data_IF_994246638951
#
_entry.id   IF_994246638951
#
_cell.length_a   1.000
_cell.length_b   1.000
_cell.length_c   1.000
_cell.angle_alpha   90.00
_cell.angle_beta   90.00
_cell.angle_gamma   90.00
#
_symmetry.space_group_name_H-M   'P 1'
#
loop_
_entity.id
_entity.type
_entity.pdbx_description
1 polymer ?
#
# COMPACT_ATOMS: atom_id res chain seq x y z
N UNK A 1 -28.37 17.34 6.00
CA UNK A 1 -28.35 18.86 7.04
C UNK A 1 -27.21 19.49 6.51
N UNK A 2 -28.03 20.95 6.81
CA UNK A 2 -27.00 22.26 5.94
C UNK A 2 -25.88 22.39 7.05
N UNK A 3 -24.28 23.06 6.64
CA UNK A 3 -23.50 23.32 8.12
C UNK A 3 -23.74 24.89 7.54
N UNK A 4 -23.02 25.85 8.44
CA UNK A 4 -22.74 26.78 8.16
C UNK A 4 -21.39 27.05 8.91
N UNK A 5 -20.51 27.43 8.05
CA UNK A 5 -19.00 27.89 8.04
C UNK A 5 -19.14 29.41 9.32
N UNK A 6 -18.33 29.58 10.39
CA UNK A 6 -18.41 30.93 10.89
C UNK A 6 -16.90 31.07 11.10
N UNK A 7 -15.90 30.35 10.43
CA UNK A 7 -14.49 30.63 10.78
C UNK A 7 -14.29 32.38 10.63
N UNK A 8 -14.90 32.45 9.82
CA UNK A 8 -14.42 34.05 9.03
C UNK A 8 -15.13 35.48 10.13
N UNK A 9 -16.11 34.79 10.56
CA UNK A 9 -16.82 35.63 11.67
C UNK A 9 -16.15 35.69 12.46
N UNK A 10 -15.62 34.49 13.14
CA UNK A 10 -14.50 34.52 14.29
C UNK A 10 -13.69 35.00 14.46
N UNK A 11 -12.52 34.90 13.21
CA UNK A 11 -11.42 35.77 13.02
C UNK A 11 -11.59 37.17 13.08
N UNK A 12 -12.77 37.77 12.36
CA UNK A 12 -12.64 39.12 12.78
C UNK A 12 -12.85 39.62 13.67
N UNK A 13 -13.99 38.96 14.94
CA UNK A 13 -14.13 39.13 16.07
C UNK A 13 -12.88 39.36 16.89
N UNK A 14 -12.20 37.77 16.87
CA UNK A 14 -10.57 37.69 17.16
C UNK A 14 -9.38 39.06 17.12
N UNK A 15 -9.78 39.33 15.80
CA UNK A 15 -8.78 40.25 14.93
C UNK A 15 -9.13 41.68 15.53
N UNK A 16 -10.28 41.89 15.90
CA UNK A 16 -10.45 43.44 16.34
C UNK A 16 -10.91 43.44 18.18
N UNK A 17 -10.54 42.34 18.90
CA UNK A 17 -10.46 42.03 20.05
C UNK A 17 -9.19 42.18 20.38
N UNK A 18 -7.71 41.88 19.51
CA UNK A 18 -6.59 41.94 19.43
C UNK A 18 -6.63 43.46 19.36
N UNK A 19 -7.01 44.13 18.50
CA UNK A 19 -6.27 45.61 18.03
C UNK A 19 -7.26 46.28 19.06
N UNK A 20 -8.42 46.49 19.97
CA UNK A 20 -8.96 47.12 20.95
C UNK A 20 -8.27 47.13 22.03
N UNK A 21 -7.44 45.53 22.55
CA UNK A 21 -6.65 45.53 23.45
C UNK A 21 -5.14 46.24 23.61
N UNK A 22 -4.72 46.13 22.00
CA UNK A 22 -3.36 46.91 21.61
C UNK A 22 -3.32 48.49 22.04
N UNK A 23 -4.75 48.96 21.09
CA UNK A 23 -4.75 50.54 21.34
C UNK A 23 -5.25 51.08 22.92
N UNK A 24 -5.83 50.10 23.58
CA UNK A 24 -5.98 50.57 25.19
C UNK A 24 -4.42 50.38 25.93
N UNK A 25 -3.78 49.53 25.42
CA UNK A 25 -2.44 49.27 26.27
C UNK A 25 -1.60 50.29 25.54
N UNK A 26 -1.50 50.57 24.39
CA UNK A 26 -0.79 52.14 23.69
C UNK A 26 -1.64 53.29 24.82
N UNK A 27 -2.65 53.51 24.94
CA UNK A 27 -3.16 55.04 25.75
C UNK A 27 -2.67 54.35 26.82
N UNK A 28 -2.90 53.81 27.77
CA UNK A 28 -2.33 53.25 29.49
C UNK A 28 -0.50 53.43 29.55
N UNK A 29 0.21 53.22 27.93
CA UNK A 29 1.92 53.36 28.34
C UNK A 29 2.54 54.33 28.31
N UNK A 30 2.53 55.49 29.87
CA UNK A 30 3.70 56.08 29.91
C UNK A 30 4.96 55.82 29.34
N UNK A 31 5.71 56.45 29.32
CA UNK A 31 7.26 56.51 28.59
C UNK A 31 8.23 55.81 29.50
N UNK A 32 7.84 55.30 31.19
CA UNK A 32 8.57 55.00 32.08
C UNK A 32 8.23 53.20 31.65
N UNK A 33 6.45 52.97 31.07
CA UNK A 33 6.40 51.81 31.15
C UNK A 33 7.24 50.96 30.02
N UNK A 34 7.50 51.72 28.87
CA UNK A 34 8.39 50.82 27.94
C UNK A 34 9.50 50.77 27.91
N UNK A 35 10.16 50.79 28.76
CA UNK A 35 11.60 50.30 29.52
C UNK A 35 11.07 49.06 30.59
N UNK A 36 10.51 48.23 30.74
CA UNK A 36 9.94 47.27 30.91
C UNK A 36 9.38 46.09 30.31
N UNK A 37 9.17 46.55 29.22
CA UNK A 37 8.66 45.61 27.85
C UNK A 37 9.32 44.24 27.79
N UNK A 38 9.87 43.44 28.84
CA UNK A 38 10.46 42.22 28.26
C UNK A 38 9.74 41.43 28.93
N UNK A 39 8.59 41.89 29.37
CA UNK A 39 7.39 40.84 29.30
C UNK A 39 6.47 41.19 27.79
N UNK A 40 6.31 40.55 27.06
CA UNK A 40 5.56 40.97 25.72
C UNK A 40 3.82 40.92 26.48
N UNK A 41 3.24 41.81 26.34
CA UNK A 41 1.86 41.97 26.74
C UNK A 41 0.97 40.49 25.41
N UNK A 42 1.65 40.26 24.26
CA UNK A 42 1.15 39.57 23.35
C UNK A 42 0.74 38.20 23.39
N UNK A 43 -0.68 38.47 23.81
CA UNK A 43 -1.22 36.42 23.85
C UNK A 43 -0.89 36.05 23.13
N UNK A 44 -0.38 36.45 21.74
CA UNK A 44 0.06 35.41 20.91
C UNK A 44 1.55 34.96 20.54
N UNK A 45 2.47 36.36 21.46
CA UNK A 45 3.68 35.29 22.20
C UNK A 45 3.78 34.19 23.24
N UNK A 46 2.29 34.39 24.04
CA UNK A 46 2.51 32.97 24.65
C UNK A 46 1.78 32.16 24.59
N UNK A 47 0.66 32.38 23.24
CA UNK A 47 0.39 30.73 22.55
C UNK A 47 1.69 30.38 21.57
N UNK A 48 2.34 31.13 21.16
CA UNK A 48 4.22 30.85 20.76
C UNK A 48 5.09 29.93 21.71
N UNK A 49 4.75 29.95 22.90
CA UNK A 49 5.89 29.26 23.67
C UNK A 49 5.28 27.99 23.67
N UNK A 50 4.19 27.43 23.54
CA UNK A 50 4.17 25.92 23.35
C UNK A 50 4.20 24.61 22.27
N UNK A 51 5.27 25.99 21.67
CA UNK A 51 5.65 24.43 20.60
C UNK A 51 5.95 22.98 21.05
N UNK A 52 5.11 22.03 22.08
CA UNK A 52 5.27 21.00 22.27
C UNK A 52 5.89 20.21 21.29
N UNK A 53 7.33 19.87 20.86
CA UNK A 53 7.49 18.85 19.84
C UNK A 53 6.65 17.71 19.41
N UNK A 54 6.55 17.48 18.16
CA UNK A 54 5.67 16.83 18.34
C UNK A 54 6.21 14.89 18.60
N UNK A 55 5.04 14.29 19.13
CA UNK A 55 5.86 13.02 19.69
C UNK A 55 6.79 12.27 19.09
N UNK A 56 7.31 11.29 19.88
CA UNK A 56 9.07 10.83 18.78
C UNK A 56 8.83 9.83 17.95
N UNK A 57 7.47 9.51 18.22
CA UNK A 57 7.15 8.43 17.36
C UNK A 57 6.70 8.45 16.51
N UNK A 58 6.28 9.51 16.20
CA UNK A 58 5.72 10.04 14.49
C UNK A 58 6.34 9.88 13.53
N UNK A 59 8.06 10.23 13.94
CA UNK A 59 8.85 9.36 12.67
C UNK A 59 8.79 8.13 12.32
N UNK A 60 8.14 7.19 13.07
CA UNK A 60 8.25 6.13 12.45
C UNK A 60 6.89 5.63 12.17
N UNK A 61 5.77 6.39 12.56
CA UNK A 61 4.65 6.18 11.64
C UNK A 61 5.02 7.10 10.30
N UNK A 62 5.54 7.92 9.80
CA UNK A 62 5.98 8.27 8.70
C UNK A 62 6.88 7.13 8.03
N UNK A 63 7.34 6.48 8.80
CA UNK A 63 8.29 5.75 7.71
C UNK A 63 7.48 4.26 7.47
N UNK A 64 6.68 4.14 8.38
CA UNK A 64 5.49 2.63 8.16
C UNK A 64 4.88 3.05 7.03
N UNK A 65 4.15 4.61 6.99
CA UNK A 65 3.29 5.01 5.84
C UNK A 65 4.22 5.33 4.40
N UNK A 66 5.07 5.54 4.39
CA UNK A 66 6.03 5.61 3.49
C UNK A 66 6.15 3.90 2.83
N UNK A 67 6.77 3.00 3.63
CA UNK A 67 6.54 1.56 2.87
C UNK A 67 5.41 0.83 2.88
N UNK A 68 4.07 1.27 3.62
CA UNK A 68 3.17 0.95 2.99
C UNK A 68 2.75 1.83 1.44
N UNK A 69 2.95 2.99 1.34
CA UNK A 69 2.97 3.28 -0.11
C UNK A 69 3.60 2.76 -1.30
N UNK A 70 5.09 2.23 -0.67
CA UNK A 70 6.04 1.79 -1.61
C UNK A 70 5.03 0.01 -2.15
N UNK A 71 4.71 -0.23 -1.06
CA UNK A 71 4.05 -1.93 -1.20
C UNK A 71 3.04 -2.12 -2.37
N UNK A 72 2.28 -0.62 -2.17
CA UNK A 72 1.11 -0.23 -3.15
C UNK A 72 1.11 0.27 -4.39
N UNK A 73 3.15 0.47 -4.99
CA UNK A 73 3.23 0.73 -5.92
C UNK A 73 4.02 -0.52 -6.61
N UNK A 74 4.56 -1.14 -5.70
CA UNK A 74 5.11 -1.94 -5.83
C UNK A 74 4.29 -3.82 -6.59
N UNK A 75 3.07 -3.59 -5.84
CA UNK A 75 1.95 -4.15 -6.24
C UNK A 75 0.99 -3.89 -7.69
N UNK A 76 1.29 -2.39 -8.02
CA UNK A 76 0.30 -2.54 -9.25
C UNK A 76 1.86 -2.77 -10.52
N UNK A 77 2.91 -2.95 -10.09
CA UNK A 77 4.05 -2.83 -10.98
C UNK A 77 3.75 -4.63 -11.17
N UNK A 78 3.40 -5.28 -9.94
CA UNK A 78 3.38 -6.59 -10.56
C UNK A 78 2.05 -6.52 -11.02
N UNK A 79 1.13 -6.38 -10.70
CA UNK A 79 -0.14 -6.40 -11.70
C UNK A 79 0.28 -6.28 -13.14
N UNK A 80 0.72 -5.20 -13.63
CA UNK A 80 1.50 -4.85 -14.71
C UNK A 80 2.18 -6.09 -14.98
N UNK A 81 3.07 -6.56 -14.77
CA UNK A 81 3.33 -7.72 -15.17
C UNK A 81 2.40 -9.26 -15.16
N UNK A 82 1.87 -9.39 -14.42
CA UNK A 82 0.85 -10.41 -14.93
C UNK A 82 -0.42 -10.28 -15.90
N UNK A 83 -0.57 -8.95 -16.41
CA UNK A 83 -1.13 -8.48 -17.54
C UNK A 83 -0.47 -8.97 -18.50
N UNK A 84 0.75 -8.38 -18.67
CA UNK A 84 1.85 -8.34 -19.88
C UNK A 84 1.89 -9.97 -20.11
N UNK A 85 2.33 -11.17 -19.08
CA UNK A 85 2.37 -12.16 -19.39
C UNK A 85 0.98 -13.35 -19.56
N UNK A 86 0.01 -12.47 -19.34
CA UNK A 86 -1.51 -12.98 -19.89
C UNK A 86 -1.95 -13.47 -21.06
N UNK A 87 -1.44 -12.24 -21.88
CA UNK A 87 -1.98 -11.12 -23.11
C UNK A 87 -0.98 -11.93 -23.97
N UNK A 88 0.30 -12.29 -23.65
CA UNK A 88 1.36 -12.92 -25.02
C UNK A 88 0.80 -13.85 -25.81
N UNK A 89 1.00 -13.70 -27.15
CA UNK A 89 1.18 -14.74 -28.21
C UNK A 89 2.50 -15.65 -27.87
N UNK A 90 2.46 -17.22 -27.88
CA UNK A 90 3.29 -17.88 -27.39
C UNK A 90 4.41 -17.67 -28.64
N UNK A 91 5.70 -17.90 -28.65
CA UNK A 91 7.25 -18.10 -28.93
C UNK A 91 8.27 -17.62 -27.98
N UNK A 92 9.09 -18.01 -27.25
CA UNK A 92 10.52 -17.50 -27.11
C UNK A 92 10.73 -16.91 -25.57
N UNK A 93 9.91 -15.72 -24.65
CA UNK A 93 10.81 -15.23 -23.39
C UNK A 93 9.51 -15.45 -22.22
N UNK A 94 8.95 -16.69 -22.20
CA UNK A 94 8.59 -17.11 -20.96
C UNK A 94 9.15 -17.62 -19.62
N UNK A 95 10.29 -17.37 -19.67
CA UNK A 95 11.24 -17.27 -18.73
C UNK A 95 11.82 -16.12 -18.07
N UNK A 96 11.74 -15.03 -18.88
CA UNK A 96 12.16 -13.68 -18.14
C UNK A 96 10.79 -13.23 -17.14
N UNK A 97 10.00 -13.25 -17.91
CA UNK A 97 8.49 -12.40 -17.63
C UNK A 97 8.31 -13.56 -16.28
N UNK A 98 8.40 -14.52 -15.83
CA UNK A 98 7.74 -15.84 -15.37
C UNK A 98 9.11 -14.86 -13.49
N UNK A 99 10.34 -14.96 -14.49
CA UNK A 99 11.28 -14.90 -12.91
C UNK A 99 11.00 -13.62 -12.92
N UNK A 100 10.46 -12.27 -13.22
CA UNK A 100 10.57 -10.89 -12.95
C UNK A 100 9.18 -10.68 -11.98
N UNK A 101 8.05 -11.89 -12.37
CA UNK A 101 7.34 -11.84 -11.47
C UNK A 101 7.39 -12.54 -9.91
N UNK A 102 8.50 -13.75 -9.93
CA UNK A 102 8.60 -14.42 -8.75
C UNK A 102 9.55 -13.22 -7.89
N UNK A 103 10.17 -12.72 -8.67
CA UNK A 103 11.26 -11.73 -7.92
C UNK A 103 10.36 -10.44 -7.39
N UNK A 104 9.44 -10.22 -7.97
CA UNK A 104 8.72 -8.91 -7.57
C UNK A 104 7.66 -9.36 -6.44
N UNK A 105 7.32 -10.61 -6.93
CA UNK A 105 6.73 -11.25 -5.80
C UNK A 105 7.09 -11.49 -4.07
N UNK A 106 8.27 -12.10 -4.11
CA UNK A 106 9.11 -12.45 -3.02
C UNK A 106 9.52 -10.93 -2.25
N UNK A 107 10.09 -10.23 -3.45
CA UNK A 107 10.25 -8.28 -2.39
C UNK A 107 8.44 -8.12 -1.82
N UNK A 108 7.58 -7.81 -2.18
CA UNK A 108 6.65 -7.36 -1.83
C UNK A 108 6.01 -8.27 -0.20
N UNK A 109 6.32 -9.34 -0.43
CA UNK A 109 6.53 -10.46 0.51
C UNK A 109 7.36 -9.92 1.98
N UNK A 110 8.52 -9.64 1.30
CA UNK A 110 9.72 -9.13 2.36
C UNK A 110 9.25 -7.79 3.03
N UNK A 111 8.28 -6.88 1.80
CA UNK A 111 7.85 -5.60 2.38
C UNK A 111 6.99 -5.69 3.06
N UNK A 112 6.41 -6.78 3.21
CA UNK A 112 5.25 -6.73 4.26
C UNK A 112 5.82 -7.28 5.65
N UNK A 113 6.70 -8.03 5.61
CA UNK A 113 7.65 -8.94 6.90
C UNK A 113 8.06 -7.30 7.43
N UNK A 114 8.36 -6.85 6.61
CA UNK A 114 9.82 -5.14 7.52
C UNK A 114 8.20 -4.70 7.77
N UNK A 115 7.88 -4.24 7.23
CA UNK A 115 6.30 -3.19 7.76
C UNK A 115 5.70 -3.89 8.70
N UNK A 116 5.43 -4.99 8.85
CA UNK A 116 4.95 -5.60 10.12
C UNK A 116 6.03 -5.55 11.25
N UNK A 117 7.11 -5.73 11.27
CA UNK A 117 8.02 -5.55 12.05
C UNK A 117 8.08 -4.29 12.56
N UNK A 118 8.15 -3.31 11.49
CA UNK A 118 7.99 -1.79 11.79
C UNK A 118 6.69 -1.27 12.85
N UNK A 119 5.74 -1.99 12.60
CA UNK A 119 4.44 -1.35 13.01
C UNK A 119 4.73 -2.27 14.22
N UNK A 120 5.25 -3.24 14.73
CA UNK A 120 5.24 -3.77 16.40
C UNK A 120 6.62 -3.17 16.84
N UNK A 121 7.23 -2.76 16.40
CA UNK A 121 8.15 -1.63 16.92
C UNK A 121 7.81 -0.80 17.53
N UNK A 122 6.45 0.21 16.15
CA UNK A 122 6.16 1.18 16.97
C UNK A 122 5.24 0.74 18.26
N UNK A 123 4.72 -0.21 18.67
CA UNK A 123 3.55 -0.52 19.81
C UNK A 123 4.53 -0.33 21.05
N UNK A 124 6.00 -1.09 21.24
CA UNK A 124 6.98 -0.77 22.28
C UNK A 124 7.19 0.62 22.67
N UNK A 125 7.12 1.59 22.04
CA UNK A 125 7.40 3.15 22.44
C UNK A 125 6.23 3.35 23.41
N UNK A 126 4.84 2.58 23.75
CA UNK A 126 3.92 3.08 24.40
C UNK A 126 4.37 3.30 26.26
N UNK A 127 5.36 2.79 26.36
CA UNK A 127 5.60 2.89 27.62
C UNK A 127 7.04 4.54 28.09
N UNK A 128 7.16 5.56 26.98
CA UNK A 128 7.57 6.35 27.34
C UNK A 128 6.56 7.70 26.84
N UNK A 129 5.63 7.47 27.00
CA UNK A 129 4.63 8.78 26.41
C UNK A 129 3.59 9.18 27.80
N UNK A 130 2.52 10.10 27.32
CA UNK A 130 1.57 10.42 28.35
C UNK A 130 0.42 9.54 28.37
N UNK A 131 -0.46 9.78 28.91
CA UNK A 131 -1.46 8.47 28.89
C UNK A 131 -2.56 9.19 27.62
N UNK A 132 -2.12 10.32 27.43
CA UNK A 132 -3.07 10.85 26.19
C UNK A 132 -2.21 10.48 24.76
N UNK A 133 -1.41 10.47 24.69
CA UNK A 133 -0.12 10.25 23.82
C UNK A 133 0.20 8.79 23.77
N UNK A 134 -0.45 7.83 24.37
CA UNK A 134 -0.14 6.59 24.13
C UNK A 134 -1.89 5.79 24.17
N UNK A 135 -2.61 6.40 24.08
CA UNK A 135 -4.17 6.40 23.48
C UNK A 135 -3.80 6.78 22.09
N UNK A 136 -3.52 7.86 21.68
CA UNK A 136 -3.03 8.06 20.31
C UNK A 136 -2.48 6.58 19.63
N UNK A 137 -1.39 6.62 20.08
CA UNK A 137 -0.30 5.74 20.00
C UNK A 137 -1.16 4.70 19.42
N UNK A 138 -1.55 4.09 20.41
CA UNK A 138 -2.78 2.87 20.20
C UNK A 138 -3.54 2.82 19.12
N UNK A 139 -4.73 3.76 18.72
CA UNK A 139 -5.07 4.01 17.45
C UNK A 139 -4.74 4.20 16.48
N UNK A 140 -3.36 4.88 16.20
CA UNK A 140 -2.15 5.10 15.21
C UNK A 140 -2.23 3.29 14.77
N UNK A 141 -1.30 2.54 15.80
CA UNK A 141 -0.69 1.38 15.33
C UNK A 141 -2.14 0.57 14.84
N UNK A 142 -3.15 0.77 15.44
CA UNK A 142 -4.02 -0.05 14.99
C UNK A 142 -4.71 0.34 13.73
N UNK A 143 -4.81 1.70 13.20
CA UNK A 143 -4.87 1.97 11.91
C UNK A 143 -4.08 1.45 11.06
N UNK A 144 -2.52 1.46 11.05
CA UNK A 144 -1.50 1.02 10.24
C UNK A 144 -1.58 -0.65 10.17
N UNK A 145 -1.73 -0.95 11.31
CA UNK A 145 -2.42 -2.80 11.42
C UNK A 145 -3.86 -2.74 10.15
N UNK A 146 -4.24 -2.44 10.17
CA UNK A 146 -5.39 -2.43 9.53
C UNK A 146 -5.25 -2.19 8.23
N UNK A 147 -4.67 -1.28 7.91
CA UNK A 147 -4.36 -0.93 6.20
C UNK A 147 -2.93 -2.02 5.65
N UNK A 148 -2.31 -2.15 6.69
CA UNK A 148 -0.98 -3.45 5.95
C UNK A 148 -2.13 -5.11 5.92
N UNK A 149 -3.10 -5.27 6.47
CA UNK A 149 -3.60 -6.50 6.52
C UNK A 149 -4.78 -6.29 5.61
N UNK A 150 -5.49 -5.20 5.13
CA UNK A 150 -6.20 -4.62 3.93
C UNK A 150 -5.05 -5.05 2.41
N UNK A 151 -3.75 -4.46 2.85
CA UNK A 151 -2.98 -4.66 1.33
C UNK A 151 -2.17 -5.88 1.40
N UNK A 152 -2.04 -7.00 2.61
CA UNK A 152 -2.15 -8.15 2.33
C UNK A 152 -2.86 -9.20 1.60
N UNK A 153 -4.60 -9.00 2.29
CA UNK A 153 -5.32 -9.27 1.61
C UNK A 153 -5.91 -9.34 -0.09
N UNK A 154 -5.41 -8.11 -0.39
CA UNK A 154 -6.07 -7.57 -1.58
C UNK A 154 -4.44 -8.49 -2.22
N UNK A 155 -3.17 -8.39 -1.73
CA UNK A 155 -2.26 -8.91 -2.51
C UNK A 155 -2.48 -10.05 -2.75
N UNK A 156 -3.15 -10.89 -1.70
CA UNK A 156 -3.17 -12.74 -2.09
C UNK A 156 -4.55 -12.90 -2.52
N UNK A 157 -5.10 -11.97 -2.82
CA UNK A 157 -6.68 -12.12 -3.74
C UNK A 157 -6.01 -12.30 -5.59
N UNK A 158 -5.01 -11.22 -5.58
CA UNK A 158 -4.35 -10.56 -6.81
C UNK A 158 -3.73 -11.38 -7.64
N UNK A 159 -2.79 -12.34 -6.33
CA UNK A 159 -1.70 -13.61 -6.51
C UNK A 159 -2.92 -14.98 -7.09
N UNK A 160 -4.09 -14.74 -5.58
CA UNK A 160 -4.45 -16.30 -6.30
C UNK A 160 -5.43 -16.05 -7.66
N UNK A 161 -6.29 -15.00 -7.96
CA UNK A 161 -6.40 -14.61 -9.09
C UNK A 161 -5.80 -15.10 -11.05
N UNK A 162 -4.21 -14.46 -10.63
CA UNK A 162 -3.69 -14.31 -11.56
C UNK A 162 -3.15 -15.96 -11.88
N UNK A 163 -3.08 -16.96 -10.37
CA UNK A 163 -2.44 -18.08 -10.64
C UNK A 163 -3.87 -19.12 -11.33
N UNK A 164 -5.48 -18.46 -10.71
CA UNK A 164 -6.13 -19.30 -11.59
C UNK A 164 -6.33 -18.78 -13.09
N UNK A 165 -5.99 -17.54 -13.45
CA UNK A 165 -6.35 -17.74 -14.54
C UNK A 165 -5.16 -18.30 -15.93
N UNK A 166 -3.93 -18.36 -15.46
CA UNK A 166 -2.70 -19.18 -15.74
C UNK A 166 -2.84 -20.84 -15.58
N UNK A 167 -3.81 -21.59 -14.54
CA UNK A 167 -4.25 -22.56 -14.92
C UNK A 167 -5.07 -22.96 -15.87
N UNK A 168 -6.08 -21.95 -15.57
CA UNK A 168 -7.24 -21.74 -16.72
C UNK A 168 -6.32 -22.04 -18.17
N UNK A 169 -5.68 -21.14 -18.66
CA UNK A 169 -5.30 -21.20 -19.91
C UNK A 169 -4.43 -22.06 -20.28
N UNK A 170 -3.43 -22.94 -19.26
CA UNK A 170 -2.96 -24.32 -19.86
C UNK A 170 -3.93 -25.20 -20.15
N UNK A 171 -5.11 -25.84 -19.00
CA UNK A 171 -5.70 -26.31 -18.98
C UNK A 171 -6.87 -26.18 -20.80
N UNK A 172 -6.79 -25.63 -21.08
CA UNK A 172 -7.49 -24.97 -22.55
C UNK A 172 -6.59 -25.36 -23.58
N UNK A 173 -5.14 -24.84 -23.21
CA UNK A 173 -4.08 -25.86 -24.16
C UNK A 173 -4.35 -26.98 -24.43
N UNK A 174 -3.92 -27.83 -23.13
CA UNK A 174 -4.18 -29.02 -23.36
C UNK A 174 -4.90 -29.37 -23.67
N UNK A 175 -6.52 -29.58 -23.72
CA UNK A 175 -7.58 -29.71 -24.85
C UNK A 175 -7.86 -29.45 -25.77
N UNK A 176 -6.94 -28.87 -26.31
CA UNK A 176 -7.02 -28.65 -27.82
C UNK A 176 -5.60 -28.96 -28.74
N UNK A 177 -4.36 -29.47 -27.72
CA UNK A 177 -3.92 -30.35 -28.27
C UNK A 177 -3.83 -31.98 -28.29
N UNK A 178 -4.58 -32.29 -27.16
CA UNK A 178 -5.02 -33.43 -26.62
C UNK A 178 -5.75 -34.10 -27.33
N UNK A 179 -6.78 -33.34 -27.56
CA UNK A 179 -7.91 -34.02 -28.60
C UNK A 179 -8.26 -33.27 -30.02
N UNK A 180 -7.13 -32.87 -30.91
CA UNK A 180 -6.90 -32.77 -32.53
C UNK A 180 -6.66 -33.69 -32.76
N UNK A 181 -7.64 -33.88 -34.00
CA UNK A 181 -7.88 -34.88 -35.35
C UNK A 181 -6.51 -35.60 -35.91
N UNK A 182 -4.81 -34.72 -35.41
CA UNK A 182 -3.72 -35.60 -35.52
C UNK A 182 -2.92 -36.57 -34.86
N UNK A 183 -4.12 -36.66 -33.80
CA UNK A 183 -3.67 -38.41 -32.58
C UNK A 183 -4.53 -39.42 -33.34
N UNK A 184 -6.05 -39.19 -34.00
CA UNK A 184 -6.49 -40.21 -34.28
C UNK A 184 -6.04 -40.92 -35.70
N UNK A 185 -5.43 -40.07 -36.89
CA UNK A 185 -4.45 -40.43 -37.77
C UNK A 185 -3.27 -41.43 -37.43
N UNK A 186 -2.67 -41.51 -36.65
CA UNK A 186 -1.36 -41.89 -36.34
C UNK A 186 -2.02 -43.63 -35.63
N UNK A 187 -3.06 -43.86 -34.82
CA UNK A 187 -3.66 -44.68 -34.40
C UNK A 187 -4.33 -45.39 -35.60
N UNK A 188 -4.79 -44.84 -36.45
CA UNK A 188 -5.70 -45.41 -37.69
C UNK A 188 -4.15 -46.10 -38.27
N UNK A 189 -3.30 -45.72 -38.85
CA UNK A 189 -1.99 -45.93 -39.30
C UNK A 189 -1.44 -47.02 -38.31
N UNK A 190 -0.97 -46.43 -37.73
CA UNK A 190 -0.50 -48.29 -36.58
C UNK A 190 -1.22 -49.19 -37.01
N UNK A 191 -2.79 -48.77 -36.87
CA UNK A 191 -3.40 -50.29 -36.72
C UNK A 191 -3.46 -50.69 -38.35
N UNK A 192 -3.20 -49.98 -39.15
CA UNK A 192 -3.16 -50.61 -40.58
C UNK A 192 -1.41 -50.97 -41.07
N UNK A 193 -0.18 -50.63 -40.75
CA UNK A 193 0.33 -51.62 -40.46
C UNK A 193 0.84 -52.85 -40.00
N UNK A 194 -0.49 -53.07 -39.17
CA UNK A 194 -0.60 -54.11 -37.61
C UNK A 194 -0.80 -55.36 -38.59
N UNK A 195 -2.52 -55.15 -39.26
CA UNK A 195 -3.18 -55.53 -40.30
C UNK A 195 -2.23 -55.95 -41.01
N UNK A 196 -1.15 -55.04 -41.81
CA UNK A 196 -0.73 -55.45 -42.99
C UNK A 196 0.34 -56.38 -42.87
N UNK A 197 0.97 -56.53 -41.30
CA UNK A 197 2.44 -57.08 -40.95
C UNK A 197 2.00 -59.04 -40.51
N UNK A 198 0.65 -59.03 -40.06
CA UNK A 198 -0.35 -59.87 -39.68
C UNK A 198 -0.92 -61.05 -40.96
N UNK A 199 -0.57 -59.95 -42.00
CA UNK A 199 -1.33 -60.92 -43.93
C UNK A 199 -0.31 -61.76 -43.97
N UNK A 200 0.69 -60.95 -43.98
CA UNK A 200 2.07 -61.64 -44.73
C UNK A 200 2.43 -62.83 -44.21
N UNK A 201 2.46 -64.26 -43.30
CA UNK A 201 3.11 -65.50 -43.01
C UNK A 201 1.49 -66.45 -43.00
N UNK A 202 0.62 -66.09 -44.20
CA UNK A 202 0.06 -67.21 -44.50
C UNK A 202 0.34 -67.70 -46.19
N UNK A 203 1.35 -67.65 -46.52
CA UNK A 203 1.39 -68.40 -48.24
C UNK A 203 2.69 -69.09 -48.31
N UNK A 204 2.42 -70.26 -48.48
CA UNK A 204 3.64 -71.40 -48.87
C UNK A 204 4.81 -71.71 -47.70
#
# INVERSE_FOLDING_TARGET
MATRRLTDAFLLMRNNAIQNRQILAEQLADDRMALVSGISLDPEAAIGVTKKLPPKWIEGVDEIQYEITRIRQKMKDLALLHDKHMNRPTLDDSTEEEHAIEITTQEITQMFHRCQRAVTGLQSRRGHCTEQEERLLVNVVSSLAQSLQDLSTNFRHTQSSYLKRMKNREERSKHFFDSGPLMEEDEELALYDKVRGSRLDVEY
#
